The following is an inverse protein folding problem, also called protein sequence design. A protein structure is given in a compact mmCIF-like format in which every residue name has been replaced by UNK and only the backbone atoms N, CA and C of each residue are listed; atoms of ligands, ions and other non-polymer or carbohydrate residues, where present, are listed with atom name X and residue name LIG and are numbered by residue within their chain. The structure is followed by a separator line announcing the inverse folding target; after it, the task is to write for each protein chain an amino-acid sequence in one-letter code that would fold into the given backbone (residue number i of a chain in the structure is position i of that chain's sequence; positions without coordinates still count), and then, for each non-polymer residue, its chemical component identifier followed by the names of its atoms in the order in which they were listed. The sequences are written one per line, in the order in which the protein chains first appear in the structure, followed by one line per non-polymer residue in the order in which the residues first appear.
data_IF_769123808298
#
_entry.id   IF_769123808298
#
_cell.length_a   1.000
_cell.length_b   1.000
_cell.length_c   1.000
_cell.angle_alpha   90.00
_cell.angle_beta   90.00
_cell.angle_gamma   90.00
#
_symmetry.space_group_name_H-M   'P 1'
#
loop_
_entity.id
_entity.type
_entity.pdbx_description
1 polymer ?
2 non-polymer ?
3 water ?
#
# COMPACT_ATOMS: atom_id res chain seq x y z
N UNK A 11 6.42 -25.99 22.20
CA UNK A 11 5.25 -25.45 21.46
C UNK A 11 5.27 -26.00 20.02
N UNK A 12 4.31 -25.58 19.20
CA UNK A 12 4.21 -25.99 17.78
C UNK A 12 5.01 -25.02 16.87
N UNK A 13 5.12 -23.77 17.31
CA UNK A 13 5.97 -22.79 16.65
C UNK A 13 7.03 -22.35 17.65
N UNK A 14 8.10 -21.70 17.17
CA UNK A 14 9.23 -21.33 18.02
C UNK A 14 9.79 -20.00 17.58
N UNK A 15 9.68 -18.97 18.43
CA UNK A 15 10.05 -17.60 18.06
C UNK A 15 11.53 -17.43 17.84
N UNK A 16 11.87 -16.48 16.98
CA UNK A 16 13.27 -16.17 16.67
C UNK A 16 13.58 -14.67 16.57
N UNK A 17 12.65 -13.87 16.04
CA UNK A 17 12.91 -12.43 15.88
C UNK A 17 11.63 -11.59 15.76
N UNK A 18 11.81 -10.26 15.75
CA UNK A 18 10.73 -9.28 15.53
C UNK A 18 10.98 -8.56 14.20
N UNK A 19 10.02 -8.61 13.27
CA UNK A 19 10.25 -8.15 11.89
C UNK A 19 9.59 -6.84 11.32
N UNK A 20 8.67 -6.16 12.02
CA UNK A 20 8.24 -6.50 13.36
C UNK A 20 7.08 -5.68 13.90
N UNK A 21 7.23 -4.36 14.01
CA UNK A 21 6.31 -3.54 14.84
C UNK A 21 5.34 -2.59 14.11
N UNK A 22 4.11 -2.55 14.62
CA UNK A 22 3.06 -1.61 14.21
C UNK A 22 1.96 -1.55 15.28
N UNK A 23 0.70 -1.89 14.95
CA UNK A 23 0.25 -2.25 13.61
C UNK A 23 -0.18 -1.00 12.87
N UNK A 25 0.25 -5.38 17.48
CA UNK A 25 1.12 -4.63 16.57
C UNK A 25 2.44 -5.29 16.22
N UNK A 26 2.79 -6.36 16.94
CA UNK A 26 4.04 -7.07 16.71
C UNK A 26 3.88 -8.24 15.72
N UNK A 27 4.90 -8.42 14.90
CA UNK A 27 5.00 -9.51 13.93
C UNK A 27 6.27 -10.30 14.24
N UNK A 28 6.14 -11.60 14.48
CA UNK A 28 7.29 -12.43 14.83
C UNK A 28 7.65 -13.41 13.73
N UNK A 29 8.92 -13.43 13.36
CA UNK A 29 9.54 -14.55 12.65
C UNK A 29 9.64 -15.76 13.60
N UNK A 30 9.13 -16.90 13.11
CA UNK A 30 9.07 -18.11 13.91
C UNK A 30 9.36 -19.33 13.06
N UNK A 31 9.96 -20.30 13.72
CA UNK A 31 10.20 -21.60 13.16
C UNK A 31 8.87 -22.41 13.21
N UNK A 32 8.40 -22.88 12.05
CA UNK A 32 7.23 -23.78 11.99
C UNK A 32 7.74 -25.22 12.16
N UNK A 33 7.75 -25.71 13.40
CA UNK A 33 8.40 -26.98 13.73
C UNK A 33 7.76 -28.17 13.00
N UNK A 34 6.44 -28.11 12.82
CA UNK A 34 5.65 -29.19 12.25
C UNK A 34 5.84 -29.30 10.73
N UNK A 35 5.98 -28.14 10.07
CA UNK A 35 6.11 -28.11 8.62
C UNK A 35 7.53 -27.77 8.18
N UNK A 36 8.46 -28.70 8.41
CA UNK A 36 9.79 -28.63 7.83
C UNK A 36 10.73 -27.59 8.42
N UNK A 37 10.38 -27.06 9.58
CA UNK A 37 11.12 -25.96 10.20
C UNK A 37 11.16 -24.69 9.37
N UNK A 38 10.19 -24.49 8.50
CA UNK A 38 10.15 -23.29 7.67
C UNK A 38 9.85 -22.05 8.55
N UNK A 39 10.29 -20.90 8.07
CA UNK A 39 9.97 -19.63 8.70
C UNK A 39 8.55 -19.25 8.37
N UNK A 40 7.83 -18.86 9.43
CA UNK A 40 6.53 -18.19 9.31
C UNK A 40 6.55 -16.80 9.99
N UNK A 41 5.47 -16.05 9.83
CA UNK A 41 5.26 -14.80 10.54
C UNK A 41 4.05 -14.95 11.46
N UNK A 42 4.27 -14.97 12.78
CA UNK A 42 3.20 -15.07 13.78
C UNK A 42 2.68 -13.69 14.23
N UNK A 43 1.37 -13.56 14.37
CA UNK A 43 0.72 -12.28 14.72
C UNK A 43 -0.28 -12.48 15.86
N UNK A 44 -0.11 -11.71 16.94
CA UNK A 44 -1.03 -11.72 18.09
C UNK A 44 -1.94 -10.51 18.10
N UNK A 57 -17.01 -9.14 15.50
CA UNK A 57 -16.19 -8.50 14.47
C UNK A 57 -14.77 -9.11 14.37
N UNK A 58 -14.30 -9.79 15.42
CA UNK A 58 -13.00 -10.48 15.40
C UNK A 58 -13.07 -11.75 14.55
N UNK A 59 -13.86 -12.72 15.02
CA UNK A 59 -14.04 -13.98 14.30
C UNK A 59 -14.65 -13.74 12.91
N UNK A 60 -15.28 -12.57 12.72
CA UNK A 60 -15.66 -12.09 11.37
C UNK A 60 -14.46 -11.68 10.51
N UNK A 61 -13.63 -10.76 11.00
CA UNK A 61 -12.41 -10.38 10.26
C UNK A 61 -11.55 -11.61 9.97
N UNK A 62 -11.49 -12.53 10.94
CA UNK A 62 -10.72 -13.77 10.79
C UNK A 62 -11.32 -14.67 9.72
N UNK A 63 -12.65 -14.70 9.71
CA UNK A 63 -13.47 -15.46 8.76
C UNK A 63 -13.27 -14.95 7.36
N UNK A 64 -13.27 -13.63 7.24
CA UNK A 64 -12.96 -12.98 5.97
C UNK A 64 -11.56 -13.36 5.49
N UNK A 65 -10.62 -13.40 6.43
CA UNK A 65 -9.23 -13.68 6.11
C UNK A 65 -9.10 -15.14 5.60
N UNK A 66 -9.79 -16.08 6.26
CA UNK A 66 -9.83 -17.47 5.79
C UNK A 66 -10.53 -17.60 4.45
N UNK A 67 -11.59 -16.83 4.23
CA UNK A 67 -12.28 -16.88 2.94
C UNK A 67 -11.37 -16.41 1.78
N UNK A 68 -10.62 -15.33 2.00
CA UNK A 68 -9.65 -14.87 1.00
C UNK A 68 -8.56 -15.91 0.74
N UNK A 69 -8.06 -16.53 1.80
CA UNK A 69 -7.09 -17.60 1.64
C UNK A 69 -7.56 -18.71 0.66
N UNK A 70 -8.85 -19.04 0.67
CA UNK A 70 -9.33 -20.12 -0.18
C UNK A 70 -9.01 -19.87 -1.65
N UNK A 71 -8.82 -18.62 -2.05
CA UNK A 71 -8.53 -18.32 -3.45
C UNK A 71 -7.03 -18.39 -3.76
N UNK A 72 -6.22 -18.58 -2.73
CA UNK A 72 -4.75 -18.52 -2.82
C UNK A 72 -4.22 -17.57 -3.92
N UNK A 73 -4.59 -16.28 -3.85
CA UNK A 73 -4.08 -15.31 -4.84
C UNK A 73 -2.57 -15.15 -4.68
N UNK A 74 -1.83 -15.11 -5.80
CA UNK A 74 -0.38 -15.16 -5.67
C UNK A 74 0.25 -13.83 -5.19
N UNK A 75 -0.55 -12.76 -5.13
CA UNK A 75 -0.05 -11.46 -4.71
C UNK A 75 -0.57 -11.04 -3.34
N UNK A 76 -0.96 -12.02 -2.54
CA UNK A 76 -1.21 -11.78 -1.12
C UNK A 76 -0.56 -12.85 -0.26
N UNK A 77 -0.10 -12.45 0.91
CA UNK A 77 0.59 -13.35 1.80
C UNK A 77 -0.37 -14.52 2.08
N UNK A 78 0.18 -15.73 2.17
CA UNK A 78 -0.60 -16.92 2.51
C UNK A 78 -0.91 -16.89 4.00
N UNK A 79 -2.15 -17.20 4.36
CA UNK A 79 -2.51 -17.51 5.74
C UNK A 79 -2.41 -19.04 5.95
N UNK A 80 -1.47 -19.49 6.79
CA UNK A 80 -1.24 -20.93 6.99
C UNK A 80 -2.10 -21.50 8.12
N UNK A 81 -2.29 -20.76 9.19
CA UNK A 81 -3.03 -21.28 10.34
C UNK A 81 -3.60 -20.17 11.24
N UNK A 82 -4.66 -20.51 11.95
CA UNK A 82 -5.17 -19.69 13.05
C UNK A 82 -5.17 -20.51 14.32
N UNK A 83 -4.47 -20.01 15.34
CA UNK A 83 -4.43 -20.66 16.65
C UNK A 83 -5.15 -19.82 17.71
N UNK A 84 -5.62 -20.50 18.74
CA UNK A 84 -6.47 -19.87 19.78
C UNK A 84 -6.23 -20.52 21.13
N UNK A 93 -4.34 -14.64 23.20
CA UNK A 93 -5.67 -15.04 22.77
C UNK A 93 -5.67 -15.54 21.32
N UNK A 94 -5.24 -14.69 20.38
CA UNK A 94 -5.38 -14.96 18.93
C UNK A 94 -4.01 -14.95 18.25
N UNK A 95 -3.56 -16.08 17.69
CA UNK A 95 -2.29 -16.14 16.94
C UNK A 95 -2.50 -16.52 15.47
N UNK A 96 -2.22 -15.57 14.57
CA UNK A 96 -2.35 -15.78 13.12
C UNK A 96 -0.99 -16.22 12.55
N UNK A 97 -0.97 -17.30 11.79
CA UNK A 97 0.29 -17.77 11.17
C UNK A 97 0.26 -17.50 9.68
N UNK A 98 1.15 -16.59 9.23
CA UNK A 98 1.27 -16.26 7.82
C UNK A 98 2.57 -16.74 7.23
N UNK A 99 2.61 -16.67 5.91
CA UNK A 99 3.80 -16.82 5.14
C UNK A 99 4.85 -15.74 5.50
N UNK A 100 6.08 -16.20 5.76
CA UNK A 100 7.21 -15.30 5.90
C UNK A 100 7.93 -15.09 4.57
N UNK A 101 8.21 -13.83 4.21
CA UNK A 101 9.11 -13.50 3.10
C UNK A 101 10.30 -12.66 3.59
N UNK A 102 11.48 -12.91 3.03
CA UNK A 102 12.72 -12.35 3.55
C UNK A 102 12.76 -10.83 3.55
N UNK A 103 12.28 -10.19 2.49
CA UNK A 103 12.23 -8.73 2.53
C UNK A 103 10.89 -8.08 2.21
N UNK A 104 10.83 -6.80 2.58
CA UNK A 104 9.74 -5.90 2.21
C UNK A 104 10.25 -4.87 1.20
N UNK A 105 9.38 -4.02 0.71
CA UNK A 105 9.76 -3.09 -0.36
C UNK A 105 10.79 -2.07 0.13
N UNK A 106 10.72 -1.74 1.42
CA UNK A 106 11.62 -0.77 2.05
C UNK A 106 13.05 -1.24 1.90
N UNK A 107 13.30 -2.45 2.40
CA UNK A 107 14.64 -3.05 2.34
C UNK A 107 15.12 -3.31 0.91
N UNK A 108 14.20 -3.60 0.01
CA UNK A 108 14.55 -3.77 -1.39
C UNK A 108 15.00 -2.46 -2.03
N UNK A 109 14.24 -1.38 -1.80
CA UNK A 109 14.61 -0.07 -2.30
C UNK A 109 15.91 0.43 -1.64
N UNK A 110 16.18 0.00 -0.40
CA UNK A 110 17.43 0.31 0.29
C UNK A 110 18.65 -0.26 -0.45
N UNK A 111 18.61 -1.55 -0.73
CA UNK A 111 19.78 -2.28 -1.21
C UNK A 111 19.92 -2.25 -2.74
N UNK A 112 18.91 -1.77 -3.44
CA UNK A 112 18.98 -1.83 -4.91
C UNK A 112 20.14 -0.95 -5.38
N UNK A 113 21.00 -1.49 -6.27
CA UNK A 113 22.13 -0.67 -6.71
C UNK A 113 21.71 0.56 -7.52
N UNK A 114 22.58 1.58 -7.57
CA UNK A 114 22.37 2.71 -8.47
C UNK A 114 22.38 2.22 -9.92
N UNK A 115 21.64 2.90 -10.82
CA UNK A 115 20.81 4.09 -10.58
C UNK A 115 19.36 3.76 -10.12
N UNK A 116 19.16 2.60 -9.49
CA UNK A 116 17.86 2.24 -8.89
C UNK A 116 17.15 1.04 -9.52
N UNK A 117 15.83 0.98 -9.32
CA UNK A 117 15.01 -0.11 -9.80
C UNK A 117 14.91 -0.03 -11.31
N UNK A 118 15.26 -1.11 -12.01
CA UNK A 118 15.05 -1.07 -13.46
C UNK A 118 13.61 -0.75 -13.86
N UNK A 119 13.47 0.05 -14.93
CA UNK A 119 12.18 0.47 -15.48
C UNK A 119 11.15 -0.67 -15.62
N UNK A 120 11.63 -1.81 -16.07
CA UNK A 120 10.74 -2.94 -16.29
C UNK A 120 10.39 -3.63 -14.99
N UNK A 121 11.30 -3.61 -14.03
CA UNK A 121 11.05 -4.14 -12.69
C UNK A 121 9.98 -3.32 -11.96
N UNK A 122 10.08 -1.99 -12.07
CA UNK A 122 9.07 -1.08 -11.54
C UNK A 122 7.71 -1.42 -12.12
N UNK A 123 7.67 -1.55 -13.45
CA UNK A 123 6.45 -1.90 -14.16
C UNK A 123 5.88 -3.25 -13.71
N UNK A 124 6.73 -4.25 -13.53
CA UNK A 124 6.26 -5.57 -13.08
C UNK A 124 5.69 -5.51 -11.67
N UNK A 125 6.40 -4.79 -10.80
CA UNK A 125 6.07 -4.75 -9.38
C UNK A 125 4.77 -3.98 -9.17
N UNK A 126 4.53 -3.00 -10.03
CA UNK A 126 3.29 -2.24 -10.01
C UNK A 126 2.10 -3.08 -10.40
N UNK A 127 2.28 -3.90 -11.43
CA UNK A 127 1.21 -4.73 -11.97
C UNK A 127 0.74 -5.69 -10.89
N UNK A 128 1.69 -6.42 -10.32
CA UNK A 128 1.45 -7.31 -9.21
C UNK A 128 0.77 -6.63 -8.00
N UNK A 129 1.25 -5.44 -7.65
CA UNK A 129 0.66 -4.66 -6.58
C UNK A 129 -0.81 -4.46 -6.84
N UNK A 130 -1.13 -4.00 -8.04
CA UNK A 130 -2.50 -3.66 -8.43
C UNK A 130 -3.32 -4.91 -8.58
N UNK A 131 -2.69 -6.00 -8.98
CA UNK A 131 -3.37 -7.30 -9.03
C UNK A 131 -3.82 -7.77 -7.66
N UNK A 132 -2.89 -7.75 -6.69
CA UNK A 132 -3.20 -8.02 -5.30
C UNK A 132 -4.32 -7.16 -4.75
N UNK A 133 -4.27 -5.87 -5.07
CA UNK A 133 -5.23 -4.90 -4.57
C UNK A 133 -6.62 -5.08 -5.15
N UNK A 134 -6.68 -5.27 -6.45
CA UNK A 134 -7.93 -5.57 -7.12
C UNK A 134 -8.59 -6.86 -6.59
N UNK A 135 -7.78 -7.90 -6.37
CA UNK A 135 -8.26 -9.09 -5.71
C UNK A 135 -8.95 -8.77 -4.36
N UNK A 136 -8.26 -8.01 -3.53
CA UNK A 136 -8.80 -7.52 -2.26
C UNK A 136 -10.06 -6.67 -2.47
N UNK A 137 -9.98 -5.67 -3.32
CA UNK A 137 -11.13 -4.78 -3.53
C UNK A 137 -12.31 -5.53 -4.08
N UNK A 138 -12.04 -6.48 -4.96
CA UNK A 138 -13.11 -7.25 -5.60
C UNK A 138 -13.82 -8.16 -4.60
N UNK A 139 -13.14 -8.50 -3.50
CA UNK A 139 -13.71 -9.29 -2.41
C UNK A 139 -14.08 -8.45 -1.20
N UNK A 140 -14.43 -7.20 -1.50
CA UNK A 140 -14.76 -6.16 -0.51
C UNK A 140 -13.92 -6.14 0.79
N UNK A 141 -12.62 -6.16 0.59
CA UNK A 141 -11.68 -5.86 1.65
C UNK A 141 -10.89 -4.61 1.24
N UNK A 142 -10.81 -3.63 2.14
CA UNK A 142 -9.98 -2.43 1.95
C UNK A 142 -8.73 -2.60 2.81
N UNK A 143 -7.55 -2.42 2.21
CA UNK A 143 -6.33 -2.55 2.96
C UNK A 143 -6.18 -1.44 4.02
N UNK A 144 -6.26 -0.17 3.59
CA UNK A 144 -6.23 1.02 4.49
C UNK A 144 -4.88 1.45 5.05
N UNK A 145 -3.87 0.58 4.99
CA UNK A 145 -2.55 0.98 5.45
C UNK A 145 -1.45 0.40 4.57
N UNK A 146 -1.55 0.64 3.26
CA UNK A 146 -0.51 0.23 2.32
C UNK A 146 0.71 1.10 2.45
N UNK A 147 1.86 0.46 2.56
CA UNK A 147 3.10 1.16 2.64
C UNK A 147 4.17 0.12 2.33
N UNK A 148 5.39 0.58 1.97
CA UNK A 148 6.48 -0.31 1.54
C UNK A 148 6.78 -1.43 2.52
N UNK A 149 6.48 -1.17 3.80
CA UNK A 149 6.78 -2.04 4.94
C UNK A 149 5.91 -3.29 5.03
N UNK A 150 4.74 -3.24 4.39
CA UNK A 150 3.88 -4.42 4.30
C UNK A 150 3.57 -4.78 2.85
N UNK A 151 4.43 -4.34 1.94
CA UNK A 151 4.49 -4.91 0.59
C UNK A 151 5.73 -5.81 0.60
N UNK A 152 5.54 -7.11 0.39
CA UNK A 152 6.66 -8.05 0.55
C UNK A 152 7.19 -8.47 -0.82
N UNK A 153 8.50 -8.64 -0.89
CA UNK A 153 9.18 -8.88 -2.16
C UNK A 153 9.96 -10.18 -2.06
N UNK A 154 9.49 -11.17 -2.78
CA UNK A 154 10.03 -12.52 -2.72
C UNK A 154 11.38 -12.57 -3.45
N UNK A 155 12.23 -13.55 -3.14
CA UNK A 155 13.58 -13.65 -3.79
C UNK A 155 13.49 -13.78 -5.30
N UNK A 156 12.48 -14.52 -5.75
CA UNK A 156 12.12 -14.58 -7.16
C UNK A 156 11.42 -13.31 -7.69
N UNK A 157 11.30 -12.27 -6.85
CA UNK A 157 10.69 -10.99 -7.25
C UNK A 157 9.16 -10.94 -7.26
N UNK A 158 8.51 -11.80 -6.49
CA UNK A 158 7.06 -11.77 -6.40
C UNK A 158 6.57 -10.83 -5.31
N UNK A 159 5.60 -9.98 -5.67
CA UNK A 159 4.98 -9.03 -4.76
C UNK A 159 3.85 -9.68 -3.97
N UNK A 160 3.93 -9.56 -2.65
CA UNK A 160 2.88 -10.08 -1.76
C UNK A 160 2.46 -9.02 -0.73
N UNK A 161 1.18 -8.66 -0.76
CA UNK A 161 0.56 -7.77 0.20
C UNK A 161 0.35 -8.48 1.53
N UNK A 162 0.69 -7.78 2.62
CA UNK A 162 0.45 -8.24 3.98
C UNK A 162 -0.23 -7.17 4.80
N UNK A 163 -0.72 -7.58 5.96
CA UNK A 163 -1.18 -6.67 7.02
C UNK A 163 -2.47 -5.94 6.68
N UNK A 164 -3.41 -6.67 6.08
CA UNK A 164 -4.74 -6.15 5.74
C UNK A 164 -5.75 -7.04 6.45
N UNK A 165 -6.98 -6.54 6.60
CA UNK A 165 -8.08 -7.29 7.21
C UNK A 165 -8.04 -7.49 8.72
N UNK A 166 -7.34 -6.63 9.45
CA UNK A 166 -7.35 -6.70 10.93
C UNK A 166 -7.50 -5.30 11.55
N UNK A 167 -7.84 -5.27 12.85
CA UNK A 167 -8.12 -4.05 13.59
C UNK A 167 -8.63 -4.40 14.99
N UNK A 182 2.85 6.72 10.64
CA UNK A 182 3.22 7.29 9.35
C UNK A 182 2.01 7.56 8.44
N UNK A 183 1.85 8.84 8.09
CA UNK A 183 0.75 9.30 7.29
C UNK A 183 1.17 9.53 5.85
N UNK A 184 2.40 9.15 5.50
CA UNK A 184 2.96 9.47 4.21
C UNK A 184 2.24 8.78 3.06
N UNK A 185 1.44 7.75 3.35
CA UNK A 185 0.71 7.01 2.31
C UNK A 185 -0.79 7.22 2.37
N UNK A 186 -1.26 7.96 3.36
CA UNK A 186 -2.69 8.25 3.55
C UNK A 186 -3.34 9.10 2.49
N UNK A 187 -4.52 8.67 2.03
CA UNK A 187 -5.25 9.47 1.06
C UNK A 187 -5.82 10.77 1.70
N UNK A 188 -6.02 11.81 0.87
CA UNK A 188 -6.71 13.04 1.28
C UNK A 188 -8.01 12.80 2.09
N UNK A 189 -8.91 11.96 1.58
CA UNK A 189 -10.21 11.70 2.21
C UNK A 189 -10.15 11.07 3.59
N UNK A 190 -9.02 10.46 3.93
CA UNK A 190 -8.82 9.90 5.26
C UNK A 190 -8.22 10.98 6.15
N UNK A 191 -7.26 11.73 5.62
CA UNK A 191 -6.70 12.86 6.36
C UNK A 191 -7.83 13.79 6.79
N UNK A 192 -8.67 14.16 5.84
CA UNK A 192 -9.86 15.03 6.06
C UNK A 192 -11.02 14.40 6.84
N UNK A 193 -10.91 13.08 7.11
CA UNK A 193 -11.94 12.27 7.73
C UNK A 193 -13.30 12.35 7.06
N UNK A 194 -13.33 12.26 5.74
CA UNK A 194 -14.59 12.36 5.00
C UNK A 194 -15.09 11.02 4.42
N UNK A 195 -14.18 10.17 3.94
CA UNK A 195 -14.58 8.89 3.35
C UNK A 195 -13.43 7.88 3.37
N UNK A 196 -13.79 6.59 3.46
CA UNK A 196 -12.80 5.52 3.65
C UNK A 196 -13.04 4.34 2.68
N UNK A 197 -13.62 4.61 1.50
CA UNK A 197 -13.89 3.55 0.50
C UNK A 197 -12.59 3.00 -0.15
N UNK A 198 -12.73 2.09 -1.11
CA UNK A 198 -11.54 1.42 -1.67
C UNK A 198 -10.48 2.35 -2.29
N UNK A 199 -10.89 3.49 -2.90
CA UNK A 199 -9.93 4.43 -3.50
C UNK A 199 -8.77 4.83 -2.60
N UNK A 200 -9.02 4.88 -1.30
CA UNK A 200 -8.01 5.12 -0.30
C UNK A 200 -6.68 4.37 -0.57
N UNK A 201 -6.76 3.15 -1.10
CA UNK A 201 -5.61 2.27 -1.38
C UNK A 201 -4.93 2.60 -2.73
N UNK A 202 -5.70 3.13 -3.68
CA UNK A 202 -5.11 3.55 -4.95
C UNK A 202 -4.27 4.83 -4.70
N UNK A 203 -4.69 5.68 -3.77
CA UNK A 203 -3.85 6.84 -3.43
C UNK A 203 -2.51 6.32 -2.90
N UNK A 204 -2.56 5.31 -2.03
CA UNK A 204 -1.33 4.76 -1.49
C UNK A 204 -0.48 4.10 -2.58
N UNK A 205 -1.13 3.47 -3.56
CA UNK A 205 -0.40 2.90 -4.70
C UNK A 205 0.36 3.95 -5.50
N UNK A 206 -0.26 5.09 -5.78
CA UNK A 206 0.41 6.21 -6.42
C UNK A 206 1.69 6.63 -5.70
N UNK A 207 1.57 6.77 -4.39
CA UNK A 207 2.68 7.14 -3.53
C UNK A 207 3.83 6.14 -3.59
N UNK A 208 3.47 4.87 -3.73
CA UNK A 208 4.46 3.79 -3.75
C UNK A 208 5.12 3.73 -5.11
N UNK A 209 4.31 3.79 -6.15
CA UNK A 209 4.76 3.90 -7.52
C UNK A 209 5.86 4.99 -7.61
N UNK A 210 5.54 6.21 -7.17
CA UNK A 210 6.50 7.35 -7.16
C UNK A 210 7.79 6.99 -6.45
N UNK A 211 7.65 6.46 -5.23
CA UNK A 211 8.77 6.06 -4.39
C UNK A 211 9.64 4.93 -4.97
N UNK A 212 9.08 4.14 -5.88
CA UNK A 212 9.88 3.13 -6.56
C UNK A 212 10.86 3.81 -7.53
N UNK A 213 10.44 4.92 -8.13
CA UNK A 213 11.33 5.75 -8.93
C UNK A 213 12.27 6.57 -8.03
N UNK A 214 11.70 7.32 -7.09
CA UNK A 214 12.47 8.25 -6.26
C UNK A 214 13.39 7.57 -5.25
N UNK A 215 13.05 6.36 -4.83
CA UNK A 215 13.69 5.72 -3.66
C UNK A 215 13.63 6.59 -2.40
N UNK A 216 12.70 7.53 -2.37
CA UNK A 216 12.34 8.23 -1.15
C UNK A 216 10.87 8.61 -1.27
N UNK A 217 10.17 8.72 -0.13
CA UNK A 217 8.75 9.09 -0.17
C UNK A 217 8.44 10.41 -0.90
N UNK A 218 7.28 10.46 -1.57
CA UNK A 218 6.81 11.65 -2.27
C UNK A 218 6.28 12.69 -1.31
N UNK A 219 5.60 12.24 -0.26
CA UNK A 219 4.92 13.11 0.69
C UNK A 219 5.28 12.74 2.12
N UNK A 220 6.37 13.30 2.62
CA UNK A 220 6.82 13.01 3.98
C UNK A 220 6.32 14.05 4.99
N UNK A 221 5.00 14.14 5.13
CA UNK A 221 4.33 14.97 6.13
C UNK A 221 4.54 14.45 7.53
N UNK A 222 4.24 15.28 8.52
CA UNK A 222 4.44 14.88 9.94
C UNK A 222 3.14 14.93 10.75
N UNK A 223 2.05 15.29 10.10
CA UNK A 223 0.76 15.39 10.77
C UNK A 223 -0.24 15.33 9.65
N UNK A 224 -1.48 15.04 9.99
CA UNK A 224 -2.55 15.05 8.98
C UNK A 224 -2.56 16.36 8.22
N UNK A 225 -2.51 17.48 8.95
CA UNK A 225 -2.55 18.81 8.32
C UNK A 225 -1.28 19.12 7.53
N UNK A 226 -0.11 18.81 8.08
CA UNK A 226 1.13 18.90 7.26
C UNK A 226 1.03 18.03 5.98
N UNK A 227 0.57 16.78 6.16
CA UNK A 227 0.53 15.82 5.08
C UNK A 227 -0.36 16.33 3.98
N UNK A 228 -1.52 16.83 4.39
CA UNK A 228 -2.45 17.40 3.44
C UNK A 228 -1.79 18.58 2.70
N UNK A 229 -1.11 19.42 3.46
CA UNK A 229 -0.35 20.56 2.90
C UNK A 229 0.68 20.13 1.87
N UNK A 230 1.55 19.19 2.25
CA UNK A 230 2.61 18.68 1.35
C UNK A 230 2.05 18.03 0.07
N UNK A 231 0.85 17.42 0.17
CA UNK A 231 0.19 16.81 -0.97
C UNK A 231 -0.30 17.85 -1.98
N UNK A 232 -1.01 18.86 -1.49
CA UNK A 232 -1.54 19.91 -2.38
C UNK A 232 -0.43 20.78 -2.99
N UNK A 233 0.70 20.93 -2.29
CA UNK A 233 1.88 21.58 -2.88
C UNK A 233 2.30 20.94 -4.21
N UNK A 234 2.08 19.64 -4.36
CA UNK A 234 2.43 18.94 -5.61
C UNK A 234 1.27 18.82 -6.57
N UNK A 235 0.10 18.41 -6.09
CA UNK A 235 -1.03 18.14 -7.00
C UNK A 235 -1.88 19.37 -7.25
N UNK A 236 -1.73 20.39 -6.41
CA UNK A 236 -2.49 21.62 -6.56
C UNK A 236 -3.81 21.60 -5.80
N UNK A 237 -4.40 22.79 -5.66
CA UNK A 237 -5.63 22.94 -4.92
C UNK A 237 -6.72 22.49 -5.85
N UNK A 238 -7.61 21.59 -5.37
CA UNK A 238 -8.66 21.04 -6.25
C UNK A 238 -9.83 21.99 -6.50
N UNK A 239 -10.61 21.72 -7.54
CA UNK A 239 -11.91 22.39 -7.71
C UNK A 239 -12.67 22.44 -6.39
N UNK A 240 -13.51 23.45 -6.23
CA UNK A 240 -14.29 23.61 -5.01
C UNK A 240 -15.30 22.47 -4.81
N UNK A 241 -15.76 21.88 -5.92
CA UNK A 241 -16.74 20.78 -5.88
C UNK A 241 -16.08 19.40 -5.86
N UNK A 242 -14.75 19.36 -5.75
CA UNK A 242 -14.03 18.14 -5.43
C UNK A 242 -13.61 18.13 -3.96
N UNK A 243 -14.00 19.15 -3.20
CA UNK A 243 -13.61 19.24 -1.78
C UNK A 243 -14.73 18.77 -0.87
N UNK A 244 -14.46 17.79 0.00
CA UNK A 244 -15.54 17.10 0.70
C UNK A 244 -16.45 18.03 1.50
N UNK A 245 -17.74 17.69 1.53
CA UNK A 245 -18.73 18.50 2.21
C UNK A 245 -18.72 18.18 3.69
N UNK A 246 -18.88 19.22 4.51
CA UNK A 246 -19.09 19.05 5.95
C UNK A 246 -17.93 18.37 6.69
N UNK A 247 -16.69 18.61 6.25
CA UNK A 247 -15.50 18.26 7.05
C UNK A 247 -14.94 19.50 7.71
N UNK A 248 -14.14 19.28 8.76
CA UNK A 248 -13.56 20.34 9.57
C UNK A 248 -12.65 21.30 8.78
N UNK A 249 -11.85 20.76 7.86
CA UNK A 249 -10.89 21.53 7.07
C UNK A 249 -11.42 21.98 5.71
N UNK A 250 -11.65 23.29 5.53
CA UNK A 250 -12.14 23.73 4.21
C UNK A 250 -11.01 23.89 3.22
N UNK A 251 -11.36 24.02 1.95
CA UNK A 251 -10.44 24.28 0.87
C UNK A 251 -9.58 25.51 1.13
N UNK A 252 -10.19 26.50 1.78
CA UNK A 252 -9.56 27.79 1.99
C UNK A 252 -8.53 27.75 3.13
N UNK A 253 -8.44 26.64 3.86
CA UNK A 253 -7.35 26.49 4.83
C UNK A 253 -6.00 26.17 4.15
N UNK A 254 -6.00 26.14 2.81
CA UNK A 254 -4.79 25.88 2.06
C UNK A 254 -4.69 26.87 0.90
N UNK A 255 -3.49 27.39 0.71
CA UNK A 255 -3.23 28.37 -0.35
C UNK A 255 -2.08 27.81 -1.17
N UNK A 256 -2.08 26.49 -1.33
CA UNK A 256 -1.06 25.78 -2.09
C UNK A 256 -1.27 26.03 -3.59
N UNK A 257 -1.16 27.31 -3.95
CA UNK A 257 -1.41 27.84 -5.29
C UNK A 257 -1.81 26.77 -6.33
N UNK A 258 -0.82 26.09 -6.88
CA UNK A 258 -0.98 25.42 -8.17
C UNK A 258 -0.34 24.03 -8.20
N UNK A 259 -0.80 23.23 -9.16
CA UNK A 259 -0.22 21.94 -9.48
C UNK A 259 1.13 22.11 -10.19
N UNK A 260 2.18 21.52 -9.62
CA UNK A 260 3.50 21.48 -10.25
C UNK A 260 3.65 20.18 -11.04
N UNK A 261 4.35 20.23 -12.20
CA UNK A 261 4.45 19.04 -13.03
C UNK A 261 5.16 17.91 -12.28
N UNK A 262 4.58 16.73 -12.36
CA UNK A 262 4.92 15.65 -11.44
C UNK A 262 6.34 15.11 -11.66
N UNK A 263 6.81 15.17 -12.91
CA UNK A 263 8.18 14.73 -13.24
C UNK A 263 9.31 15.53 -12.55
N UNK A 264 8.98 16.74 -12.08
CA UNK A 264 9.94 17.49 -11.26
C UNK A 264 10.25 16.71 -10.00
N UNK A 265 9.27 15.94 -9.52
CA UNK A 265 9.41 15.15 -8.29
C UNK A 265 9.71 13.70 -8.61
N UNK A 266 9.23 13.22 -9.73
CA UNK A 266 9.50 11.85 -10.14
C UNK A 266 10.32 11.87 -11.44
N UNK A 267 11.62 12.12 -11.27
CA UNK A 267 12.53 12.10 -12.41
C UNK A 267 12.71 10.63 -12.71
N UNK A 268 12.82 10.31 -14.00
CA UNK A 268 12.86 8.93 -14.52
C UNK A 268 11.54 8.55 -15.19
N UNK A 269 10.44 9.18 -14.79
CA UNK A 269 9.11 8.66 -15.15
C UNK A 269 8.70 8.97 -16.60
N UNK A 270 8.30 7.92 -17.32
CA UNK A 270 7.85 8.05 -18.70
C UNK A 270 6.49 8.77 -18.77
N UNK A 271 6.03 9.02 -19.98
CA UNK A 271 4.76 9.74 -20.17
C UNK A 271 3.61 8.96 -19.59
N UNK A 272 3.58 7.65 -19.87
CA UNK A 272 2.47 6.78 -19.47
C UNK A 272 2.41 6.58 -17.95
N UNK A 273 3.55 6.34 -17.34
CA UNK A 273 3.62 6.23 -15.89
C UNK A 273 3.05 7.47 -15.25
N UNK A 274 3.40 8.63 -15.80
CA UNK A 274 2.89 9.93 -15.36
C UNK A 274 1.37 9.97 -15.41
N UNK A 275 0.79 9.55 -16.54
CA UNK A 275 -0.66 9.47 -16.66
C UNK A 275 -1.26 8.58 -15.57
N UNK A 276 -0.77 7.34 -15.46
CA UNK A 276 -1.22 6.41 -14.41
C UNK A 276 -1.05 6.99 -13.02
N UNK A 277 0.16 7.42 -12.71
CA UNK A 277 0.46 8.00 -11.41
C UNK A 277 -0.49 9.15 -11.04
N UNK A 278 -0.88 9.95 -12.02
CA UNK A 278 -1.77 11.08 -11.77
C UNK A 278 -3.22 10.67 -11.53
N UNK A 279 -3.68 9.70 -12.31
CA UNK A 279 -4.99 9.08 -12.08
C UNK A 279 -5.08 8.41 -10.70
N UNK A 280 -3.96 7.92 -10.18
CA UNK A 280 -3.91 7.41 -8.82
C UNK A 280 -3.91 8.57 -7.82
N UNK A 281 -3.16 9.63 -8.11
CA UNK A 281 -3.04 10.77 -7.18
C UNK A 281 -4.05 11.88 -7.51
N UNK A 282 -5.29 11.47 -7.78
CA UNK A 282 -6.41 12.37 -7.99
C UNK A 282 -7.02 12.72 -6.65
N UNK A 283 -7.39 13.98 -6.45
CA UNK A 283 -7.86 14.40 -5.11
C UNK A 283 -9.20 13.76 -4.76
N UNK A 284 -10.10 13.73 -5.73
CA UNK A 284 -11.46 13.28 -5.54
C UNK A 284 -11.53 11.76 -5.68
N UNK A 285 -11.81 11.05 -4.57
CA UNK A 285 -11.87 9.57 -4.60
C UNK A 285 -12.75 8.99 -5.69
N UNK A 286 -13.84 9.69 -6.03
CA UNK A 286 -14.75 9.27 -7.11
C UNK A 286 -14.13 9.35 -8.50
N UNK A 287 -13.12 10.19 -8.66
CA UNK A 287 -12.49 10.40 -9.96
C UNK A 287 -11.18 9.64 -10.11
N UNK A 288 -10.74 9.08 -9.00
CA UNK A 288 -9.55 8.26 -8.95
C UNK A 288 -9.79 6.94 -9.68
N UNK A 289 -8.74 6.49 -10.35
CA UNK A 289 -8.74 5.25 -11.09
C UNK A 289 -8.86 4.10 -10.09
N UNK A 290 -9.48 3.01 -10.52
CA UNK A 290 -9.58 1.82 -9.70
C UNK A 290 -8.40 0.87 -9.98
N UNK A 291 -8.18 -0.06 -9.08
CA UNK A 291 -7.16 -1.09 -9.31
C UNK A 291 -7.50 -1.86 -10.59
N UNK A 292 -8.78 -2.06 -10.83
CA UNK A 292 -9.22 -2.84 -11.98
C UNK A 292 -8.93 -2.09 -13.27
N UNK A 293 -9.27 -0.81 -13.34
CA UNK A 293 -8.97 -0.02 -14.53
C UNK A 293 -7.47 0.14 -14.68
N UNK A 294 -6.78 0.33 -13.55
CA UNK A 294 -5.34 0.50 -13.57
C UNK A 294 -4.68 -0.69 -14.28
N UNK A 295 -5.21 -1.90 -14.04
CA UNK A 295 -4.65 -3.10 -14.67
C UNK A 295 -4.66 -3.02 -16.22
N UNK A 296 -5.57 -2.24 -16.79
CA UNK A 296 -5.66 -2.08 -18.24
C UNK A 296 -4.91 -0.84 -18.77
N UNK A 297 -4.34 -0.03 -17.91
CA UNK A 297 -3.70 1.21 -18.35
C UNK A 297 -2.62 0.89 -19.39
N UNK A 298 -2.48 1.74 -20.43
CA UNK A 298 -1.44 1.52 -21.46
C UNK A 298 0.00 1.39 -20.95
N UNK A 299 0.30 2.00 -19.80
CA UNK A 299 1.61 1.84 -19.15
C UNK A 299 2.05 0.38 -19.06
N UNK A 300 1.08 -0.53 -19.02
CA UNK A 300 1.34 -1.96 -18.89
C UNK A 300 1.30 -2.72 -20.22
N UNK A 301 1.29 -2.01 -21.35
CA UNK A 301 1.38 -2.64 -22.68
C UNK A 301 2.71 -3.36 -22.87
X LIG B 1 10.47 -6.41 6.87
X LIG B 1 9.15 -6.74 7.17
X LIG B 1 8.69 -8.01 6.87
X LIG B 1 9.54 -8.93 6.28
X LIG B 1 10.85 -8.61 5.97
X LIG B 1 11.30 -7.33 6.27
X LIG B 1 7.56 -9.85 6.57
X LIG B 1 7.42 -8.59 7.07
X LIG B 1 6.55 -10.91 6.53
X LIG B 1 5.17 -10.63 6.98
X LIG B 1 4.53 -9.46 7.41
X LIG B 1 3.21 -9.78 7.70
X LIG B 1 3.06 -11.16 7.44
X LIG B 1 4.26 -11.64 7.00
X LIG B 1 8.82 -10.08 6.09
X LIG B 1 6.89 -12.00 6.13
X LIG B 1 4.42 -12.56 6.77
X LIG B 1 4.99 -8.49 7.50
X LIG B 1 2.45 -9.12 8.05
X LIG B 1 2.17 -11.75 7.56
X LIG B 1 9.15 -10.89 5.70
X LIG B 1 10.83 -5.43 7.09
X LIG B 1 8.51 -6.01 7.64
X LIG B 1 12.32 -7.07 6.04
X LIG B 1 11.51 -9.32 5.51
#
# INVERSE_FOLDING_TARGET
MEKDGLCRADQQYECVAEIGEGAYGKVFKARDLKNGGRFVALKRVRVQTGEEGMPLSTIREVAVLRHLETFEHPNVVRLFDVCTVSRTDRETKLTLVFEHVDQDLTTYLDKVPEPGVPTETIKDMMFQLLRGLDFLHSHRVVHRDLKPQNILVTSSGQIKLADFGLARIYSFQMALTSVVVTLWYRAPEVLLQSSYATPVDLWSVGCIFAEMFRRKPLFRGSSDVDQLGKILDVIGLPGEEDWPRDVALPRQAFHSKSAQPIEKFVTDIDELGKDLLLKCLTFNPAKRISAYSALSHPYFQHHHHHH
4AU C1 C2 C3 C4 C5 C6 C8 N17 C10 C11 C12 C13 C14 N7 N9 O16 H21 H23 H24 H25 H26 H1 H2 H6 H5
#
